data_IF_119630275699
#
_entry.id   IF_119630275699
#
_cell.length_a   1.000
_cell.length_b   1.000
_cell.length_c   1.000
_cell.angle_alpha   90.00
_cell.angle_beta   90.00
_cell.angle_gamma   90.00
#
_symmetry.space_group_name_H-M   'P 1'
#
loop_
_entity.id
_entity.type
_entity.pdbx_description
1 polymer ?
#
# COMPACT_ATOMS: atom_id res chain seq x y z
N UNK A 1 -20.73 -7.56 -16.11
CA UNK A 1 -21.39 -7.42 -14.99
C UNK A 1 -22.50 -6.91 -15.32
N UNK A 2 -23.26 -7.30 -14.27
CA UNK A 2 -24.57 -6.66 -14.19
C UNK A 2 -24.79 -5.72 -12.92
N UNK A 3 -25.08 -3.91 -13.31
CA UNK A 3 -24.55 -2.65 -12.75
C UNK A 3 -25.56 -2.56 -12.05
N UNK A 4 -27.08 -2.83 -12.06
CA UNK A 4 -27.86 -2.94 -11.74
C UNK A 4 -27.78 -3.40 -9.99
N UNK A 5 -27.94 -4.81 -10.45
CA UNK A 5 -27.33 -5.93 -8.87
C UNK A 5 -26.57 -5.45 -8.14
N UNK A 6 -24.98 -4.20 -8.78
CA UNK A 6 -24.53 -3.86 -7.91
C UNK A 6 -24.99 -3.03 -7.18
N UNK A 7 -25.58 -2.12 -7.86
CA UNK A 7 -25.84 -0.83 -7.32
C UNK A 7 -27.17 -0.27 -6.24
N UNK A 8 -27.70 -2.12 -6.14
CA UNK A 8 -29.54 -1.97 -5.67
C UNK A 8 -28.96 -2.85 -4.20
N UNK A 9 -27.85 -4.24 -4.88
CA UNK A 9 -28.18 -5.22 -3.78
C UNK A 9 -26.28 -5.33 -3.54
N UNK A 10 -25.39 -4.29 -3.76
CA UNK A 10 -23.87 -5.00 -3.56
C UNK A 10 -23.71 -6.62 -4.31
N UNK A 11 -23.91 -6.96 -5.03
CA UNK A 11 -24.05 -8.73 -5.68
C UNK A 11 -23.48 -8.34 -7.10
N UNK A 12 -22.12 -8.78 -7.33
CA UNK A 12 -20.99 -8.63 -8.47
C UNK A 12 -22.03 -10.02 -8.99
N UNK A 13 -22.53 -9.88 -9.98
CA UNK A 13 -23.12 -10.95 -11.07
C UNK A 13 -22.87 -10.75 -12.56
N UNK A 14 -22.88 -11.49 -13.30
CA UNK A 14 -22.73 -11.36 -14.37
C UNK A 14 -24.36 -11.11 -15.16
N UNK A 15 -23.96 -10.29 -16.31
CA UNK A 15 -25.51 -9.78 -16.73
C UNK A 15 -26.38 -10.42 -17.69
N UNK A 16 -25.91 -12.29 -17.96
CA UNK A 16 -26.35 -13.84 -18.20
C UNK A 16 -26.13 -14.27 -16.57
N UNK A 17 -26.76 -14.59 -16.03
CA UNK A 17 -27.28 -15.12 -15.06
C UNK A 17 -26.73 -16.76 -15.42
N UNK A 18 -27.50 -16.69 -16.39
CA UNK A 18 -27.16 -18.54 -17.27
C UNK A 18 -25.39 -19.11 -17.53
N UNK A 19 -24.63 -17.68 -17.97
CA UNK A 19 -23.38 -17.73 -17.99
C UNK A 19 -22.38 -18.20 -17.33
N UNK A 20 -21.48 -19.47 -16.77
CA UNK A 20 -20.63 -19.35 -15.80
C UNK A 20 -19.61 -18.06 -15.79
N UNK A 21 -18.86 -18.06 -14.63
CA UNK A 21 -17.28 -17.08 -14.67
C UNK A 21 -16.15 -17.69 -15.61
N UNK A 22 -15.93 -16.67 -16.39
CA UNK A 22 -15.25 -17.76 -16.92
C UNK A 22 -13.84 -18.01 -16.27
N UNK A 23 -13.65 -19.68 -16.67
CA UNK A 23 -12.49 -21.02 -16.03
C UNK A 23 -11.50 -20.90 -16.35
N UNK A 24 -11.30 -20.79 -17.62
CA UNK A 24 -10.11 -20.40 -18.32
C UNK A 24 -8.54 -19.38 -18.11
N UNK A 25 -8.69 -18.93 -17.33
CA UNK A 25 -7.70 -17.78 -17.63
C UNK A 25 -6.91 -18.60 -16.22
N UNK A 26 -5.64 -19.97 -16.52
CA UNK A 26 -4.43 -20.26 -15.97
C UNK A 26 -3.82 -18.67 -15.75
N UNK A 27 -3.51 -18.18 -14.85
CA UNK A 27 -2.22 -17.49 -14.69
C UNK A 27 -2.87 -16.54 -13.41
N UNK A 28 -1.78 -15.85 -13.13
CA UNK A 28 -2.11 -15.03 -11.58
C UNK A 28 -2.89 -13.72 -12.22
N UNK A 29 -3.57 -13.45 -13.22
CA UNK A 29 -4.40 -12.52 -14.23
C UNK A 29 -5.78 -13.16 -13.97
N UNK A 30 -6.11 -13.18 -12.81
CA UNK A 30 -7.86 -13.45 -12.57
C UNK A 30 -8.93 -12.59 -13.29
N UNK A 31 -10.08 -13.40 -13.46
CA UNK A 31 -11.01 -12.23 -13.77
C UNK A 31 -11.08 -11.06 -13.51
N UNK A 32 -10.50 -10.04 -13.53
CA UNK A 32 -10.99 -8.41 -13.09
C UNK A 32 -12.69 -8.10 -13.08
N UNK A 33 -13.12 -8.50 -11.80
CA UNK A 33 -14.92 -8.60 -11.55
C UNK A 33 -15.25 -7.07 -10.97
N UNK A 34 -14.53 -5.97 -10.06
CA UNK A 34 -15.05 -5.24 -9.61
C UNK A 34 -13.28 -4.33 -9.56
N UNK A 35 -13.15 -2.82 -10.43
CA UNK A 35 -12.19 -2.00 -10.10
C UNK A 35 -12.89 -0.92 -9.84
N UNK A 36 -11.99 -0.49 -8.49
CA UNK A 36 -12.36 0.91 -7.96
C UNK A 36 -11.00 1.91 -7.84
N UNK A 37 -11.09 3.50 -7.86
CA UNK A 37 -10.30 3.81 -7.68
C UNK A 37 -11.00 5.13 -6.70
N UNK A 38 -9.98 5.59 -5.49
CA UNK A 38 -9.95 6.35 -4.59
C UNK A 38 -9.25 7.57 -4.94
N UNK A 39 -9.54 9.11 -5.15
CA UNK A 39 -8.67 10.07 -4.51
C UNK A 39 -8.95 11.07 -3.24
N UNK A 40 -8.14 11.51 -2.52
CA UNK A 40 -8.79 11.96 -1.26
C UNK A 40 -7.36 13.66 -1.37
N UNK A 41 -7.95 14.50 -0.83
CA UNK A 41 -6.71 15.21 -0.31
C UNK A 41 -6.30 15.49 1.39
N UNK A 42 -6.99 14.64 1.74
CA UNK A 42 -7.00 14.32 3.05
C UNK A 42 -5.66 13.80 3.49
N UNK A 43 -4.47 14.20 3.88
CA UNK A 43 -3.30 13.38 4.60
C UNK A 43 -3.25 12.84 5.83
N UNK A 44 -4.43 12.71 6.47
CA UNK A 44 -4.88 11.53 7.77
C UNK A 44 -5.12 10.28 6.64
N UNK A 45 -5.16 10.27 5.38
CA UNK A 45 -5.59 8.73 4.69
C UNK A 45 -3.80 8.51 3.89
N UNK A 46 -3.19 8.66 3.96
CA UNK A 46 -1.57 8.84 3.72
C UNK A 46 -1.15 7.53 4.68
N UNK A 47 -0.72 6.50 4.12
CA UNK A 47 -0.67 5.44 5.00
C UNK A 47 1.24 5.36 5.61
N UNK A 48 1.82 5.97 4.57
CA UNK A 48 3.16 6.39 5.55
C UNK A 48 3.59 7.70 5.10
N UNK A 49 3.79 8.63 6.16
CA UNK A 49 4.69 10.20 5.87
C UNK A 49 5.45 10.07 6.30
N UNK A 50 6.72 10.70 5.39
CA UNK A 50 8.17 11.02 5.53
C UNK A 50 8.17 12.35 5.55
N UNK A 51 9.09 12.99 6.72
CA UNK A 51 9.43 13.82 6.73
C UNK A 51 11.10 13.65 6.49
N UNK A 52 12.19 15.08 6.08
CA UNK A 52 12.89 14.95 5.57
C UNK A 52 13.19 16.40 5.69
N UNK A 53 14.92 16.52 6.95
CA UNK A 53 14.81 17.52 6.94
C UNK A 53 16.89 17.75 6.81
N UNK A 54 17.11 18.39 5.57
CA UNK A 54 18.65 18.16 5.20
C UNK A 54 18.99 19.96 5.79
N UNK A 55 20.40 19.83 6.71
CA UNK A 55 20.81 21.19 6.95
C UNK A 55 22.33 21.18 7.17
N UNK A 56 22.39 22.14 6.38
CA UNK A 56 23.96 22.57 5.75
C UNK A 56 24.88 23.32 7.28
N UNK A 57 25.71 22.53 7.45
CA UNK A 57 26.41 23.05 8.94
C UNK A 57 28.03 23.43 8.65
N UNK A 58 28.87 23.97 8.23
CA UNK A 58 30.11 24.02 7.95
C UNK A 58 30.67 23.38 6.72
N UNK A 59 31.15 22.21 6.68
CA UNK A 59 31.53 21.70 5.19
C UNK A 59 30.59 20.35 5.17
N UNK A 60 29.60 19.86 5.55
CA UNK A 60 28.60 18.98 5.87
C UNK A 60 27.24 19.34 6.12
N UNK A 61 26.46 18.58 5.56
CA UNK A 61 24.52 18.25 5.02
C UNK A 61 24.48 17.13 6.24
N UNK A 62 23.81 17.79 7.35
CA UNK A 62 22.96 16.42 8.30
C UNK A 62 21.80 16.63 7.71
N UNK A 63 21.38 15.29 7.48
CA UNK A 63 20.04 14.68 6.96
C UNK A 63 19.59 13.75 8.02
N UNK A 64 18.58 14.68 8.80
CA UNK A 64 17.47 13.46 9.73
C UNK A 64 16.24 13.26 8.53
N UNK A 65 15.71 12.23 8.65
CA UNK A 65 14.66 11.44 8.33
C UNK A 65 14.03 11.12 8.78
N UNK A 66 12.73 11.04 8.72
CA UNK A 66 11.50 9.94 9.93
C UNK A 66 10.53 9.57 8.87
N UNK A 67 9.84 8.46 9.47
CA UNK A 67 8.61 7.80 8.98
C UNK A 67 7.57 8.05 10.16
N UNK A 68 6.38 8.21 9.93
CA UNK A 68 4.93 8.56 10.57
C UNK A 68 3.78 7.32 9.86
N UNK A 69 3.93 6.19 10.59
CA UNK A 69 2.71 5.40 9.54
C UNK A 69 1.53 5.28 10.51
N UNK A 70 0.50 5.12 9.27
CA UNK A 70 -1.19 4.92 10.00
C UNK A 70 -1.18 3.71 10.71
N UNK A 71 -2.20 3.72 11.75
CA UNK A 71 -2.64 2.60 12.37
C UNK A 71 -3.45 1.87 11.69
N UNK A 72 -3.97 1.72 10.82
CA UNK A 72 -4.76 1.09 9.69
C UNK A 72 -4.68 0.03 9.02
N UNK A 73 -3.82 -0.08 9.32
CA UNK A 73 -2.93 -1.58 8.70
C UNK A 73 -0.95 -1.71 9.02
N UNK A 74 -0.80 -3.08 9.00
CA UNK A 74 0.96 -3.09 9.01
C UNK A 74 1.43 -3.00 7.87
N UNK A 75 2.19 -2.36 7.46
CA UNK A 75 3.51 -2.35 6.86
C UNK A 75 4.69 -3.36 6.62
N UNK A 76 4.76 -4.35 5.40
CA UNK A 76 5.96 -5.21 5.15
C UNK A 76 6.61 -4.97 4.25
N UNK A 77 8.45 -5.18 4.25
CA UNK A 77 9.25 -4.54 3.14
C UNK A 77 9.64 -3.35 3.37
N UNK A 78 9.05 -2.31 3.88
CA UNK A 78 9.24 -0.44 3.26
C UNK A 78 10.42 -0.37 3.04
N UNK A 79 10.74 0.03 1.87
CA UNK A 79 11.59 1.04 1.27
C UNK A 79 11.58 2.34 0.98
N UNK A 80 12.29 3.20 2.20
CA UNK A 80 12.36 4.54 1.43
C UNK A 80 13.98 4.58 0.47
N UNK A 81 13.58 5.48 0.16
CA UNK A 81 14.94 6.04 -1.41
C UNK A 81 14.91 7.22 -1.38
N UNK A 82 16.41 7.61 -0.84
CA UNK A 82 16.19 8.63 -0.83
C UNK A 82 17.56 8.78 -1.71
N UNK A 83 17.19 10.44 -2.91
CA UNK A 83 18.52 10.39 -3.62
C UNK A 83 19.08 11.22 -3.03
N UNK A 84 20.96 10.94 -3.35
CA UNK A 84 21.79 11.64 -3.23
C UNK A 84 22.48 12.71 -4.02
N UNK A 85 23.17 13.25 -3.76
CA UNK A 85 24.32 13.90 -4.83
C UNK A 85 25.66 13.10 -4.95
N UNK A 86 26.37 13.38 -5.90
CA UNK A 86 27.07 12.28 -6.41
C UNK A 86 28.23 12.39 -5.49
N UNK A 87 28.31 11.02 -4.57
CA UNK A 87 29.36 10.76 -3.46
C UNK A 87 30.26 9.93 -4.48
N UNK A 88 31.90 10.24 -3.35
CA UNK A 88 32.83 9.58 -3.08
C UNK A 88 33.15 8.63 -2.58
N UNK A 89 32.45 8.82 -1.68
CA UNK A 89 32.38 7.62 -0.40
C UNK A 89 30.62 7.89 0.15
N UNK A 90 30.24 6.10 0.79
CA UNK A 90 28.80 6.48 0.84
C UNK A 90 28.58 7.23 2.05
N UNK A 91 27.71 7.97 2.51
CA UNK A 91 26.79 9.06 3.47
C UNK A 91 27.04 7.74 4.91
N UNK A 92 27.53 9.09 5.96
CA UNK A 92 28.02 8.20 7.11
C UNK A 92 26.83 8.52 7.83
N UNK A 93 26.22 7.42 8.09
CA UNK A 93 24.67 7.30 8.92
C UNK A 93 25.37 7.06 10.38
N UNK A 94 24.64 7.65 11.34
CA UNK A 94 24.77 7.55 12.51
C UNK A 94 23.73 6.75 13.17
N UNK A 95 22.36 7.24 13.16
CA UNK A 95 21.43 6.75 14.22
C UNK A 95 20.67 6.65 12.90
N UNK A 96 20.01 4.68 13.13
CA UNK A 96 19.18 4.43 12.09
C UNK A 96 18.19 3.64 12.91
N UNK A 97 16.88 3.41 12.74
CA UNK A 97 15.94 2.56 13.03
C UNK A 97 15.83 1.41 11.62
N UNK A 98 16.46 0.35 12.04
CA UNK A 98 15.72 -0.58 10.66
C UNK A 98 17.51 -1.20 9.99
N UNK A 99 17.37 -1.10 8.61
CA UNK A 99 18.76 -1.55 8.10
C UNK A 99 18.70 -0.65 6.93
N UNK A 100 19.96 -0.15 6.30
CA UNK A 100 20.38 0.51 4.98
C UNK A 100 21.15 0.23 3.87
N UNK A 101 21.45 0.57 2.82
CA UNK A 101 22.33 0.14 1.83
C UNK A 101 22.47 1.74 1.12
N UNK A 102 23.63 1.69 0.33
CA UNK A 102 23.60 2.91 -0.31
C UNK A 102 24.35 2.00 -1.71
N UNK A 103 23.07 2.51 -2.59
CA UNK A 103 23.98 2.63 -4.33
C UNK A 103 24.42 3.43 -4.80
N UNK A 104 26.24 3.42 -4.78
CA UNK A 104 26.60 4.13 -5.48
C UNK A 104 26.65 4.49 -6.91
N UNK A 105 25.92 3.32 -7.61
CA UNK A 105 25.80 3.36 -9.02
C UNK A 105 24.56 4.15 -9.63
N UNK A 106 23.32 4.49 -8.41
CA UNK A 106 22.67 5.37 -8.38
C UNK A 106 22.51 6.62 -7.95
N UNK A 107 23.60 6.60 -6.55
CA UNK A 107 23.47 7.81 -5.84
C UNK A 107 22.33 7.96 -4.66
N UNK A 108 21.97 6.68 -4.35
CA UNK A 108 20.74 6.15 -3.66
C UNK A 108 21.09 5.41 -2.36
N UNK A 109 20.44 6.62 -1.34
CA UNK A 109 20.70 5.81 -0.21
C UNK A 109 19.17 4.95 0.05
N UNK A 110 18.96 3.80 0.33
CA UNK A 110 18.06 3.06 0.45
C UNK A 110 17.90 2.90 2.06
N UNK A 111 16.52 3.30 2.67
CA UNK A 111 15.91 2.61 4.66
C UNK A 111 15.28 1.59 4.25
N UNK A 112 15.53 0.72 4.62
CA UNK A 112 14.59 -0.66 5.04
C UNK A 112 14.19 -0.86 6.13
N UNK A 113 12.91 -1.17 6.45
CA UNK A 113 12.61 -1.92 7.70
C UNK A 113 11.38 -2.85 6.95
N UNK A 114 11.58 -3.91 7.64
CA UNK A 114 10.94 -5.52 6.98
C UNK A 114 9.48 -5.16 7.66
N UNK A 115 9.33 -5.11 9.03
CA UNK A 115 7.75 -4.57 9.60
C UNK A 115 7.78 -3.40 10.06
N UNK A 116 6.54 -2.76 9.85
CA UNK A 116 6.21 -1.65 10.70
C UNK A 116 4.55 -1.89 11.27
N UNK A 117 4.72 -2.21 12.45
CA UNK A 117 3.49 -2.57 13.50
C UNK A 117 3.34 -1.36 14.85
N UNK A 118 2.56 -1.85 15.49
CA UNK A 118 1.99 -0.96 16.56
C UNK A 118 3.11 -0.95 17.55
N UNK A 119 4.07 -1.49 17.52
CA UNK A 119 5.41 -1.38 17.94
C UNK A 119 6.64 -0.27 17.55
N UNK A 120 6.40 0.24 16.60
CA UNK A 120 7.27 1.20 15.51
C UNK A 120 6.64 1.80 14.66
N UNK A 121 5.55 2.30 15.44
CA UNK A 121 4.67 3.26 13.84
C UNK A 121 5.46 4.45 13.80
N UNK A 122 6.62 4.67 13.93
CA UNK A 122 7.84 5.84 13.82
C UNK A 122 8.61 5.39 14.17
N UNK A 123 9.56 6.24 13.31
CA UNK A 123 10.95 5.49 13.00
C UNK A 123 11.94 6.56 12.71
N UNK A 124 13.23 6.34 12.52
CA UNK A 124 14.32 8.07 12.27
C UNK A 124 15.31 7.06 11.46
N UNK A 125 15.67 7.86 10.77
CA UNK A 125 17.08 7.71 10.27
C UNK A 125 17.96 9.03 10.31
N UNK A 126 19.06 9.00 10.41
CA UNK A 126 19.91 10.09 10.15
C UNK A 126 21.12 10.33 10.14
N UNK A 127 22.00 11.03 9.20
CA UNK A 127 23.07 10.42 8.24
C UNK A 127 23.69 11.87 7.59
N UNK A 128 24.94 11.62 7.41
CA UNK A 128 26.02 13.28 7.09
C UNK A 128 26.57 13.19 5.65
N UNK A 129 26.64 13.88 4.63
CA UNK A 129 27.10 13.99 3.33
C UNK A 129 27.87 15.23 3.62
N UNK A 130 29.07 15.49 2.64
CA UNK A 130 29.68 16.30 1.93
C UNK A 130 28.44 17.94 1.32
N UNK A 131 28.87 18.84 1.71
CA UNK A 131 28.21 20.27 1.41
C UNK A 131 26.76 19.51 0.02
N UNK A 132 25.90 19.62 -0.12
CA UNK A 132 24.75 19.52 -1.05
C UNK A 132 23.81 20.65 -0.98
N UNK A 133 22.71 20.61 -1.74
CA UNK A 133 21.91 21.46 -1.59
C UNK A 133 21.22 20.66 -1.17
N UNK A 134 19.92 21.07 -0.27
CA UNK A 134 18.79 20.46 0.30
C UNK A 134 17.63 19.67 -1.21
N UNK A 135 17.88 20.22 -2.16
CA UNK A 135 17.09 19.89 -3.16
C UNK A 135 17.15 18.25 -3.47
N UNK A 136 18.90 18.45 -3.72
CA UNK A 136 19.83 16.58 -4.15
C UNK A 136 18.95 15.92 -3.40
N UNK A 137 18.08 15.95 -1.87
CA UNK A 137 17.45 14.76 -1.43
C UNK A 137 15.93 14.30 -1.90
N UNK A 138 15.49 14.78 -2.83
CA UNK A 138 14.22 14.55 -3.30
C UNK A 138 14.23 14.91 -4.99
N UNK A 139 13.11 14.03 -5.56
CA UNK A 139 12.36 13.32 -4.72
C UNK A 139 12.23 11.72 -4.14
N UNK A 140 11.84 11.82 -2.78
CA UNK A 140 11.72 10.51 -1.73
C UNK A 140 10.88 9.65 -2.49
N UNK A 141 11.19 8.49 -2.76
CA UNK A 141 10.45 7.49 -3.41
C UNK A 141 10.12 6.24 -2.10
N UNK A 142 8.64 5.60 -2.13
CA UNK A 142 8.68 5.21 -1.08
C UNK A 142 8.38 3.49 -1.89
N UNK A 143 8.43 2.28 -0.93
CA UNK A 143 7.81 1.32 -1.47
C UNK A 143 7.58 0.42 -0.39
N UNK A 144 6.27 -0.04 -0.64
CA UNK A 144 5.86 -1.61 0.79
C UNK A 144 4.91 -2.17 -0.11
N UNK A 145 4.46 -3.54 0.87
CA UNK A 145 3.49 -4.38 0.94
C UNK A 145 2.79 -4.54 1.95
N UNK A 146 1.34 -4.53 1.82
CA UNK A 146 0.35 -4.61 3.31
C UNK A 146 -0.74 -5.92 2.81
N UNK A 147 -0.89 -6.72 3.82
CA UNK A 147 -1.90 -7.87 3.85
C UNK A 147 -3.04 -7.81 3.67
N UNK A 148 -3.48 -6.28 4.18
CA UNK A 148 -4.51 -5.80 4.12
C UNK A 148 -5.35 -4.76 3.14
N UNK A 149 -6.16 -4.53 2.59
CA UNK A 149 -6.85 -3.99 1.66
C UNK A 149 -6.59 -2.57 1.94
N UNK A 150 -6.13 -1.41 1.56
CA UNK A 150 -6.64 0.27 2.01
C UNK A 150 -7.97 0.35 2.13
N UNK A 151 -8.74 -0.30 0.79
CA UNK A 151 -10.13 0.03 0.76
C UNK A 151 -10.90 -1.07 1.94
N UNK A 152 -11.77 -0.80 2.47
CA UNK A 152 -12.35 -1.83 3.68
C UNK A 152 -13.63 -2.72 2.61
N UNK A 153 -13.35 -2.81 1.45
CA UNK A 153 -13.89 -3.48 0.77
C UNK A 153 -13.24 -5.08 0.89
N UNK A 154 -14.56 -5.70 0.94
CA UNK A 154 -14.24 -7.43 1.59
C UNK A 154 -15.61 -8.01 0.43
N UNK A 155 -15.24 -9.46 0.60
CA UNK A 155 -16.47 -10.10 -0.06
C UNK A 155 -16.79 -11.02 0.89
N UNK A 156 -18.38 -10.62 1.01
CA UNK A 156 -18.94 -11.30 2.51
C UNK A 156 -19.29 -12.59 2.06
N UNK A 157 -20.34 -12.71 1.16
CA UNK A 157 -19.99 -14.52 0.90
C UNK A 157 -20.51 -14.91 -0.80
N UNK A 158 -20.54 -16.05 -1.23
CA UNK A 158 -20.58 -16.56 -2.32
C UNK A 158 -21.99 -17.34 -2.59
N UNK A 159 -22.67 -16.73 -3.41
CA UNK A 159 -24.83 -17.01 -3.65
C UNK A 159 -24.44 -17.65 -5.29
N UNK A 160 -24.91 -19.09 -5.28
CA UNK A 160 -25.17 -19.82 -6.46
C UNK A 160 -26.71 -19.00 -6.52
N UNK A 161 -26.50 -18.46 -7.69
CA UNK A 161 -27.32 -17.97 -8.52
C UNK A 161 -28.15 -18.77 -9.53
N UNK A 162 -28.04 -20.12 -9.44
CA UNK A 162 -28.75 -21.21 -10.12
C UNK A 162 -29.69 -22.07 -9.08
N UNK A 163 -29.69 -20.71 -7.68
CA UNK A 163 -30.23 -22.06 -6.41
C UNK A 163 -31.33 -20.57 -6.08
N UNK A 164 -31.94 -20.07 -6.76
CA UNK A 164 -33.27 -19.76 -6.54
C UNK A 164 -34.52 -20.71 -6.47
N UNK A 165 -34.97 -21.67 -5.71
CA UNK A 165 -36.20 -20.82 -4.62
C UNK A 165 -36.00 -21.72 -3.50
N UNK A 166 -35.93 -20.58 -2.25
CA UNK A 166 -37.30 -21.15 -0.95
C UNK A 166 -37.56 -20.01 -0.08
N UNK A 167 -38.48 -19.31 -1.01
CA UNK A 167 -39.42 -18.05 0.24
C UNK A 167 -40.02 -18.78 0.74
N UNK A 168 -39.26 -18.66 2.27
CA UNK A 168 -40.25 -19.32 3.28
C UNK A 168 -41.43 -17.80 3.95
N UNK A 169 -42.70 -18.64 3.52
CA UNK A 169 -43.61 -18.03 3.95
C UNK A 169 -43.76 -18.41 5.51
N UNK A 170 -44.26 -17.41 6.72
CA UNK A 170 -45.01 -17.80 8.05
C UNK A 170 -45.98 -18.62 8.05
N UNK A 171 -46.22 -19.80 7.50
CA UNK A 171 -46.68 -20.73 7.55
C UNK A 171 -46.40 -22.42 7.17
N UNK A 172 -44.58 -22.38 7.14
CA UNK A 172 -44.03 -23.85 7.64
C UNK A 172 -44.32 -24.94 6.24
N UNK A 173 -44.82 -24.54 4.90
CA UNK A 173 -44.32 -25.50 4.07
C UNK A 173 -43.97 -25.02 2.42
N UNK A 174 -42.58 -26.07 2.71
CA UNK A 174 -41.59 -25.11 1.62
C UNK A 174 -42.34 -26.20 0.52
N UNK A 175 -42.71 -25.60 -0.47
CA UNK A 175 -42.52 -26.64 -2.03
C UNK A 175 -41.38 -26.49 -2.75
N UNK A 176 -40.62 -27.02 -3.86
CA UNK A 176 -39.32 -26.87 -4.35
C UNK A 176 -40.57 -27.33 -6.01
N UNK A 177 -39.93 -26.61 -7.13
CA UNK A 177 -39.98 -26.89 -8.13
C UNK A 177 -38.24 -26.92 -8.95
#
# INVERSE_FOLDING_TARGET
>A
MNKELFANENILGLRDPTRPLPTGQTGDAGVGLLKWRMQSADESMVPLTINCWPSVSGNETFVSIEYEASSLFDLRNVMISVPLPALREPPSVRQIDGEWRYDSRNSILEWSILLIDNSNRSGAMEFVVPPADSSSFFPISVWFSATSTYSELKVWFWLNLGDFVCTANNKGTSTCV
#
